data_IF_918428019799
#
_entry.id   IF_918428019799
#
_cell.length_a   1.000
_cell.length_b   1.000
_cell.length_c   1.000
_cell.angle_alpha   90.00
_cell.angle_beta   90.00
_cell.angle_gamma   90.00
#
_symmetry.space_group_name_H-M   'P 1'
#
loop_
_entity.id
_entity.type
_entity.pdbx_description
1 polymer ?
#
# COMPACT_ATOMS: atom_id res chain seq x y z
N UNK A 1 -11.95 -12.77 19.54
CA UNK A 1 -12.53 -11.27 19.00
C UNK A 1 -11.80 -11.20 17.27
N UNK A 2 -12.21 -11.10 16.69
CA UNK A 2 -11.22 -11.22 14.96
C UNK A 2 -10.48 -10.30 14.74
N UNK A 3 -9.49 -10.55 14.02
CA UNK A 3 -8.03 -9.96 14.11
C UNK A 3 -8.55 -9.36 12.26
N UNK A 4 -9.70 -9.17 11.92
CA UNK A 4 -9.94 -9.11 10.67
C UNK A 4 -9.66 -7.19 10.51
N UNK A 5 -9.22 -7.02 9.98
CA UNK A 5 -8.92 -5.39 9.40
C UNK A 5 -9.75 -4.72 8.14
N UNK A 6 -10.05 -5.84 7.03
CA UNK A 6 -10.08 -5.35 6.00
C UNK A 6 -10.75 -7.06 5.78
N UNK A 7 -11.63 -6.98 4.98
CA UNK A 7 -12.84 -8.14 4.33
C UNK A 7 -13.50 -7.78 3.01
N UNK A 8 -13.36 -8.72 1.90
CA UNK A 8 -14.48 -8.23 1.22
C UNK A 8 -15.09 -9.90 0.75
N UNK A 9 -16.02 -9.64 -0.12
CA UNK A 9 -17.44 -10.56 -0.03
C UNK A 9 -17.74 -10.44 -1.48
N UNK A 10 -17.53 -10.79 -2.37
CA UNK A 10 -17.73 -10.66 -3.70
C UNK A 10 -17.53 -9.18 -4.11
N UNK A 11 -16.75 -9.27 -3.88
CA UNK A 11 -16.18 -7.60 -4.55
C UNK A 11 -15.28 -7.66 -6.14
N UNK A 12 -16.44 -6.81 -7.17
CA UNK A 12 -16.35 -6.50 -8.20
C UNK A 12 -15.63 -5.28 -8.52
N UNK A 13 -14.55 -5.19 -9.23
CA UNK A 13 -13.46 -3.57 -9.31
C UNK A 13 -13.82 -3.14 -10.95
N UNK A 14 -12.93 -2.46 -11.33
CA UNK A 14 -13.34 -2.08 -12.31
C UNK A 14 -13.48 -0.16 -12.62
N UNK A 15 -14.12 -0.01 -13.99
CA UNK A 15 -13.94 1.48 -14.25
C UNK A 15 -15.51 1.53 -14.67
N UNK A 16 -16.27 2.74 -14.06
CA UNK A 16 -17.40 3.20 -14.24
C UNK A 16 -17.24 3.83 -15.81
N UNK A 17 -17.55 3.86 -16.93
CA UNK A 17 -17.43 5.21 -18.41
C UNK A 17 -18.98 5.71 -17.60
N UNK A 18 -18.22 6.95 -16.99
CA UNK A 18 -19.37 8.10 -16.87
C UNK A 18 -20.02 8.29 -18.28
N UNK A 19 -19.69 8.36 -19.67
CA UNK A 19 -20.25 8.56 -20.89
C UNK A 19 -21.27 8.03 -21.38
N UNK A 20 -21.22 6.58 -21.16
CA UNK A 20 -21.78 5.22 -21.69
C UNK A 20 -22.78 4.94 -21.20
N UNK A 21 -24.25 4.50 -21.37
CA UNK A 21 -25.18 4.06 -20.50
C UNK A 21 -24.58 2.70 -19.96
N UNK A 22 -25.66 2.87 -19.06
CA UNK A 22 -25.04 1.92 -17.37
C UNK A 22 -24.54 0.31 -17.94
N UNK A 23 -24.50 0.29 -19.20
CA UNK A 23 -24.15 -1.12 -19.77
C UNK A 23 -22.50 -1.48 -19.86
N UNK A 24 -21.73 -0.17 -19.93
CA UNK A 24 -20.62 -0.50 -20.41
C UNK A 24 -19.41 -0.12 -19.25
N UNK A 25 -19.86 -0.99 -17.73
CA UNK A 25 -19.09 -0.90 -17.23
C UNK A 25 -17.06 -1.67 -17.79
N UNK A 26 -16.06 -1.44 -17.82
CA UNK A 26 -15.34 -1.98 -17.74
C UNK A 26 -14.85 -2.60 -16.57
N UNK A 27 -14.98 -4.42 -16.64
CA UNK A 27 -14.73 -4.61 -15.02
C UNK A 27 -13.39 -4.97 -15.34
N UNK A 28 -12.39 -4.98 -14.26
CA UNK A 28 -11.03 -5.59 -14.51
C UNK A 28 -10.72 -6.73 -13.20
N UNK A 29 -11.89 -6.88 -12.33
CA UNK A 29 -11.78 -8.73 -11.51
C UNK A 29 -13.29 -8.46 -11.03
N UNK A 30 -13.55 -9.53 -10.94
CA UNK A 30 -14.83 -9.95 -10.37
C UNK A 30 -14.93 -10.81 -8.68
N UNK A 31 -15.83 -11.02 -8.17
CA UNK A 31 -15.92 -12.19 -6.99
C UNK A 31 -15.20 -11.90 -5.87
N UNK A 32 -13.94 -11.09 -5.39
CA UNK A 32 -13.01 -11.30 -5.02
C UNK A 32 -13.84 -11.06 -3.49
N UNK A 33 -13.33 -12.16 -3.09
CA UNK A 33 -13.62 -12.59 -1.66
C UNK A 33 -12.19 -12.72 -0.91
N UNK A 34 -11.48 -11.91 0.30
CA UNK A 34 -11.01 -12.40 1.34
C UNK A 34 -10.63 -11.56 2.30
N UNK A 35 -9.90 -11.41 3.22
CA UNK A 35 -9.76 -11.31 4.63
C UNK A 35 -8.11 -10.71 5.29
N UNK A 36 -7.60 -9.63 5.37
CA UNK A 36 -6.55 -9.43 5.95
C UNK A 36 -6.70 -8.81 7.25
N UNK A 37 -6.00 -9.30 8.28
CA UNK A 37 -5.67 -8.70 9.49
C UNK A 37 -5.16 -7.66 9.84
N UNK A 38 -5.26 -7.34 11.09
CA UNK A 38 -4.34 -6.69 11.94
C UNK A 38 -2.79 -7.18 12.21
N UNK A 39 -1.81 -6.83 12.03
CA UNK A 39 -0.37 -7.23 12.18
C UNK A 39 -0.11 -7.94 11.09
N UNK A 40 -0.28 -7.55 10.25
CA UNK A 40 0.27 -8.26 9.05
C UNK A 40 0.81 -7.70 7.70
N UNK A 41 1.75 -7.93 6.89
CA UNK A 41 2.40 -7.71 5.86
C UNK A 41 2.00 -8.47 4.49
N UNK A 42 1.14 -8.23 3.72
CA UNK A 42 0.66 -9.05 2.47
C UNK A 42 0.89 -8.21 1.43
N UNK A 43 1.97 -8.81 0.71
CA UNK A 43 2.09 -8.57 -0.78
C UNK A 43 1.56 -9.50 -1.71
N UNK A 44 0.87 -8.01 -2.62
CA UNK A 44 -0.08 -8.16 -3.88
C UNK A 44 0.83 -8.51 -4.89
N UNK A 45 0.60 -9.82 -5.40
CA UNK A 45 1.19 -10.28 -6.69
C UNK A 45 0.15 -10.53 -7.80
N UNK A 46 0.70 -10.50 -9.18
CA UNK A 46 0.09 -10.50 -10.82
C UNK A 46 0.50 -10.06 -11.44
N UNK A 47 0.47 -10.44 -12.56
CA UNK A 47 0.60 -9.70 -14.08
C UNK A 47 0.48 -8.23 -14.01
N UNK A 48 0.53 -7.54 -15.12
CA UNK A 48 0.74 -5.94 -15.61
C UNK A 48 -0.91 -6.25 -16.10
N UNK A 49 -1.54 -4.83 -15.53
CA UNK A 49 -2.93 -5.02 -16.17
C UNK A 49 -4.26 -5.74 -15.42
N UNK A 50 -3.82 -6.37 -13.71
CA UNK A 50 -4.29 -7.75 -13.43
C UNK A 50 -5.47 -7.23 -12.67
N UNK A 51 -5.27 -5.80 -12.21
CA UNK A 51 -5.71 -4.74 -11.01
C UNK A 51 -5.63 -4.39 -10.14
N UNK A 52 -4.14 -4.56 -9.47
CA UNK A 52 -3.57 -4.49 -8.54
C UNK A 52 -4.01 -3.15 -7.59
N UNK A 53 -3.71 -2.03 -9.06
CA UNK A 53 -3.89 -0.47 -8.54
C UNK A 53 -4.96 -0.21 -8.00
N UNK A 54 -6.03 -1.07 -9.53
CA UNK A 54 -7.50 -0.57 -9.08
C UNK A 54 -8.53 -1.48 -8.19
N UNK A 55 -7.55 -1.95 -7.10
CA UNK A 55 -8.11 -2.84 -6.17
C UNK A 55 -7.84 -1.74 -4.54
N UNK A 56 -6.59 -1.42 -4.94
CA UNK A 56 -5.72 -0.21 -3.81
C UNK A 56 -6.58 0.32 -3.74
N UNK A 57 -7.05 1.20 -5.18
CA UNK A 57 -7.72 2.44 -5.12
C UNK A 57 -9.17 2.37 -4.36
N UNK A 58 -9.63 1.02 -5.04
CA UNK A 58 -11.35 0.67 -4.48
C UNK A 58 -10.95 0.53 -3.35
N UNK A 59 -10.34 0.10 -2.26
CA UNK A 59 -10.10 -0.53 -0.68
C UNK A 59 -10.15 1.02 -0.39
N UNK A 60 -9.55 1.76 -0.69
CA UNK A 60 -8.99 3.51 -0.34
C UNK A 60 -10.31 4.64 -0.27
N UNK A 61 -10.94 3.97 -1.27
CA UNK A 61 -11.88 4.85 -1.24
C UNK A 61 -12.45 5.69 -2.41
N UNK A 62 -11.13 5.56 -3.35
CA UNK A 62 -10.89 6.70 -4.47
C UNK A 62 -11.52 6.53 -5.61
N UNK A 63 -11.93 5.20 -6.28
CA UNK A 63 -13.18 4.63 -6.60
C UNK A 63 -14.15 3.42 -6.36
N UNK A 64 -15.31 3.79 -6.79
CA UNK A 64 -16.94 2.87 -6.19
C UNK A 64 -16.04 1.53 -6.81
N UNK A 65 -16.53 0.73 -5.64
CA UNK A 65 -17.05 -1.13 -6.41
C UNK A 65 -18.02 -0.88 -7.39
N UNK A 66 -18.21 -1.86 -8.70
CA UNK A 66 -19.04 -2.28 -9.25
C UNK A 66 -19.67 -2.59 -8.45
N UNK A 67 -19.93 -3.81 -7.79
CA UNK A 67 -20.67 -4.49 -7.03
C UNK A 67 -19.95 -5.28 -6.07
N UNK A 68 -20.59 -6.21 -5.01
CA UNK A 68 -20.25 -6.73 -3.59
C UNK A 68 -19.57 -5.81 -2.74
N UNK A 69 -19.47 -6.46 -1.68
CA UNK A 69 -19.10 -5.00 -0.11
C UNK A 69 -17.76 -5.69 -0.02
N UNK A 70 -17.32 -4.61 0.93
CA UNK A 70 -16.13 -4.59 1.56
C UNK A 70 -16.05 -3.44 2.69
N UNK A 71 -15.29 -4.40 3.78
CA UNK A 71 -15.49 -3.51 5.32
C UNK A 71 -13.95 -3.54 5.66
N UNK A 72 -13.73 -2.45 6.29
CA UNK A 72 -12.61 -1.91 7.14
C UNK A 72 -12.87 -1.83 8.32
N UNK A 73 -12.06 -1.52 9.69
CA UNK A 73 -12.26 -1.42 10.98
C UNK A 73 -12.50 -0.40 11.45
N UNK A 74 -12.47 0.98 10.49
CA UNK A 74 -12.73 1.91 10.81
C UNK A 74 -12.85 2.69 9.55
N UNK A 75 -13.83 2.70 9.04
CA UNK A 75 -14.26 2.93 7.31
C UNK A 75 -13.87 4.33 7.15
N UNK A 76 -12.91 5.14 7.89
CA UNK A 76 -12.68 6.64 7.43
C UNK A 76 -11.10 6.88 7.21
N UNK A 77 -10.61 5.40 7.27
CA UNK A 77 -8.95 5.55 8.16
C UNK A 77 -8.08 4.54 7.44
N UNK A 78 -7.85 4.83 6.19
CA UNK A 78 -6.57 4.07 5.12
C UNK A 78 -5.79 5.24 4.57
N UNK A 79 -4.94 4.67 5.01
CA UNK A 79 -3.44 5.75 4.29
C UNK A 79 -3.06 5.09 2.72
N UNK A 80 -3.10 5.77 1.83
CA UNK A 80 -2.81 5.53 0.55
C UNK A 80 -1.03 6.05 0.06
N UNK A 81 -0.17 5.59 -0.35
CA UNK A 81 0.63 5.25 -1.03
C UNK A 81 0.94 5.22 -2.26
N UNK A 82 0.69 6.18 -3.43
CA UNK A 82 0.69 5.31 -4.71
C UNK A 82 2.43 5.62 -5.37
N UNK A 83 2.89 5.42 -6.57
CA UNK A 83 3.53 5.03 -6.90
C UNK A 83 4.22 6.60 -7.33
N UNK A 84 3.21 7.50 -8.25
CA UNK A 84 3.33 8.62 -8.97
C UNK A 84 4.71 9.48 -8.11
N UNK A 85 5.80 9.99 -9.08
CA UNK A 85 6.79 10.80 -8.85
C UNK A 85 5.68 11.75 -8.96
N UNK A 86 5.07 12.15 -7.23
CA UNK A 86 5.24 13.75 -7.21
C UNK A 86 6.16 14.42 -7.24
N UNK A 87 5.80 15.12 -8.50
CA UNK A 87 7.01 16.79 -8.37
C UNK A 87 6.30 17.86 -7.75
N UNK A 88 7.27 17.76 -6.11
CA UNK A 88 6.93 18.64 -5.08
C UNK A 88 8.10 19.89 -5.10
N UNK A 89 7.99 20.75 -6.36
CA UNK A 89 8.68 21.75 -6.28
C UNK A 89 8.77 22.98 -5.22
N UNK A 90 9.47 22.98 -4.55
CA UNK A 90 9.36 23.98 -3.79
C UNK A 90 8.38 23.37 -1.53
N UNK A 91 8.52 22.43 -2.16
CA UNK A 91 7.78 21.74 -0.82
C UNK A 91 8.66 20.98 0.30
N UNK A 92 9.05 21.57 1.45
CA UNK A 92 9.25 20.66 2.42
C UNK A 92 9.46 19.54 3.03
N UNK A 93 10.36 18.47 3.48
CA UNK A 93 9.99 17.34 4.22
C UNK A 93 8.68 17.34 5.20
N UNK A 94 8.76 18.71 6.04
CA UNK A 94 7.46 18.85 6.74
C UNK A 94 6.39 19.04 5.99
N UNK A 95 5.78 19.86 4.95
CA UNK A 95 4.69 19.98 4.36
C UNK A 95 4.36 18.63 3.50
N UNK A 96 5.51 18.11 2.94
CA UNK A 96 4.53 16.56 2.79
C UNK A 96 4.17 15.61 3.81
N UNK A 97 5.33 15.39 4.77
CA UNK A 97 4.39 14.42 6.26
C UNK A 97 3.70 15.67 7.02
N UNK A 98 3.78 16.24 7.25
CA UNK A 98 2.13 17.29 7.44
C UNK A 98 0.93 17.21 6.88
N UNK A 99 0.57 16.54 4.98
CA UNK A 99 -0.04 16.10 4.60
C UNK A 99 -0.75 15.30 5.08
N UNK A 100 -0.36 14.57 5.76
CA UNK A 100 -1.04 13.24 6.77
C UNK A 100 -1.43 13.74 7.66
N UNK A 101 -1.63 14.81 8.53
CA UNK A 101 -2.32 15.61 9.31
C UNK A 101 -3.78 16.10 8.81
N UNK A 102 -3.86 16.70 7.60
CA UNK A 102 -4.90 17.12 6.62
C UNK A 102 -5.89 16.61 7.64
N UNK A 103 -6.40 15.19 7.47
CA UNK A 103 -7.67 14.63 7.98
C UNK A 103 -8.43 15.43 9.75
N UNK A 104 -6.97 15.83 10.14
CA UNK A 104 -7.24 16.22 11.66
C UNK A 104 -7.24 17.72 12.05
N UNK A 105 -6.50 18.41 10.84
CA UNK A 105 -6.29 20.53 10.91
C UNK A 105 -8.15 20.57 10.70
N UNK A 106 -8.09 21.97 11.42
CA UNK A 106 -9.19 22.52 12.13
C UNK A 106 -9.19 23.64 10.18
N UNK A 107 -10.51 24.06 10.15
CA UNK A 107 -10.94 24.63 8.99
C UNK A 107 -10.19 25.90 8.72
N UNK A 108 -9.48 26.22 9.38
CA UNK A 108 -8.24 27.39 9.18
C UNK A 108 -6.68 26.66 8.92
N UNK A 109 -6.48 25.39 9.00
CA UNK A 109 -5.57 24.23 8.30
C UNK A 109 -4.02 24.42 9.30
N UNK A 110 -4.51 25.24 10.55
CA UNK A 110 -3.23 25.01 11.46
C UNK A 110 -2.97 23.64 12.30
N UNK A 111 -1.80 23.23 12.38
CA UNK A 111 -1.25 22.52 12.64
C UNK A 111 -1.01 22.81 14.67
N UNK A 112 -1.30 22.17 15.40
CA UNK A 112 -1.50 21.81 16.39
C UNK A 112 0.27 21.36 16.86
N UNK A 113 0.84 21.84 18.46
CA UNK A 113 1.63 21.38 18.55
C UNK A 113 2.03 19.28 18.52
N UNK A 114 1.10 19.30 18.86
CA UNK A 114 0.53 17.58 18.92
C UNK A 114 0.94 16.50 17.26
N UNK A 115 0.08 17.47 16.61
CA UNK A 115 0.58 17.36 14.90
C UNK A 115 2.06 17.61 14.44
N UNK A 116 2.52 18.71 15.04
CA UNK A 116 4.39 18.42 14.76
C UNK A 116 5.05 17.80 15.60
N UNK A 117 4.63 17.61 16.80
CA UNK A 117 5.12 15.98 17.08
C UNK A 117 5.17 14.48 16.46
N UNK A 118 3.88 14.16 16.51
CA UNK A 118 3.39 13.44 15.30
C UNK A 118 4.21 13.05 14.16
N UNK A 119 4.59 14.53 13.56
CA UNK A 119 5.27 14.76 12.24
C UNK A 119 6.69 14.54 12.31
N UNK A 120 7.28 14.33 13.93
CA UNK A 120 8.79 14.20 14.02
C UNK A 120 8.69 12.84 14.27
N UNK A 121 7.70 12.05 15.10
CA UNK A 121 7.75 10.94 15.22
C UNK A 121 7.58 10.06 14.02
N UNK A 122 7.10 10.66 12.99
CA UNK A 122 6.58 9.44 11.52
C UNK A 122 8.07 9.59 11.11
N UNK A 123 8.66 10.64 11.22
CA UNK A 123 10.08 10.96 10.38
C UNK A 123 11.11 9.45 11.04
N UNK A 124 11.00 9.58 12.50
CA UNK A 124 12.14 8.51 13.54
C UNK A 124 11.40 7.09 12.84
N UNK A 125 10.49 6.53 12.98
CA UNK A 125 9.71 5.96 13.02
C UNK A 125 10.24 5.23 11.53
N UNK A 126 10.65 5.85 10.67
CA UNK A 126 11.29 5.65 9.20
C UNK A 126 12.46 5.27 9.02
N UNK A 127 13.21 5.74 10.19
CA UNK A 127 14.96 5.63 10.29
C UNK A 127 15.59 6.69 9.82
N UNK A 128 15.32 7.99 10.27
CA UNK A 128 15.79 9.39 10.06
C UNK A 128 15.78 9.66 11.38
N UNK A 129 17.39 9.85 12.17
CA UNK A 129 17.48 9.62 13.38
C UNK A 129 17.28 11.57 14.27
N UNK A 130 16.74 10.98 15.22
CA UNK A 130 16.33 12.00 16.25
C UNK A 130 16.69 13.83 16.00
N UNK A 131 18.24 13.26 16.40
CA UNK A 131 19.12 14.65 16.08
C UNK A 131 19.23 15.37 14.78
N UNK A 132 18.67 15.04 14.06
CA UNK A 132 18.82 15.86 12.38
C UNK A 132 17.24 15.97 12.19
N UNK A 133 16.54 15.15 12.47
CA UNK A 133 14.80 15.61 12.18
C UNK A 133 14.95 17.45 11.83
N UNK A 134 15.06 17.87 12.98
CA UNK A 134 14.80 19.54 12.71
C UNK A 134 15.29 19.68 11.22
N UNK A 135 16.37 19.55 11.27
CA UNK A 135 16.98 19.46 9.25
C UNK A 135 16.51 19.56 8.78
N UNK A 136 15.95 17.87 8.72
CA UNK A 136 15.59 17.25 7.86
C UNK A 136 14.30 17.82 7.73
N UNK A 137 13.59 18.42 8.37
CA UNK A 137 11.89 18.66 8.04
C UNK A 137 11.78 19.94 7.58
N UNK A 138 13.17 20.76 7.63
CA UNK A 138 13.34 22.13 6.67
C UNK A 138 14.09 22.05 5.24
N UNK A 139 14.63 20.43 5.22
CA UNK A 139 15.07 20.55 4.18
C UNK A 139 13.71 20.18 2.77
N UNK A 140 14.05 20.71 1.42
CA UNK A 140 13.28 19.92 0.40
C UNK A 140 13.12 18.84 -0.10
N UNK A 141 12.34 18.35 -0.29
CA UNK A 141 11.32 16.97 -0.67
C UNK A 141 12.64 16.25 -2.05
N UNK A 142 12.46 17.54 -2.72
CA UNK A 142 13.36 17.14 -3.96
C UNK A 142 14.88 16.68 -3.90
N UNK A 143 15.57 17.66 -2.82
CA UNK A 143 16.93 17.47 -2.08
C UNK A 143 17.17 15.73 -1.87
N UNK A 144 15.91 15.35 -1.67
CA UNK A 144 16.51 13.58 -0.50
C UNK A 144 16.73 12.52 -2.35
N UNK A 145 17.01 11.61 -1.99
CA UNK A 145 17.50 10.15 -2.72
C UNK A 145 16.22 9.50 -3.07
N UNK A 146 15.81 8.71 -4.03
CA UNK A 146 14.36 8.31 -3.89
C UNK A 146 14.02 7.54 -3.22
N UNK A 147 15.07 6.53 -2.13
CA UNK A 147 15.16 5.72 -0.91
C UNK A 147 14.88 6.62 0.10
N UNK A 148 15.04 7.93 0.19
CA UNK A 148 14.62 8.69 1.54
C UNK A 148 13.56 9.53 1.03
N UNK A 149 13.06 9.67 0.00
CA UNK A 149 11.73 9.94 -0.20
C UNK A 149 10.84 9.21 -0.39
N UNK A 150 10.95 7.76 -0.71
CA UNK A 150 10.13 6.85 -0.23
C UNK A 150 9.89 6.27 1.34
N UNK A 151 10.51 6.70 2.03
CA UNK A 151 10.15 6.88 3.43
C UNK A 151 10.15 7.67 4.04
N UNK A 152 10.10 8.96 3.27
CA UNK A 152 9.41 10.27 3.75
C UNK A 152 7.63 10.21 3.18
N UNK A 153 7.35 9.55 2.46
CA UNK A 153 6.36 8.98 1.71
C UNK A 153 5.11 8.25 3.01
N UNK A 154 6.70 7.32 3.48
CA UNK A 154 5.95 6.64 4.60
C UNK A 154 5.50 6.79 5.56
N UNK A 155 6.91 7.91 5.96
CA UNK A 155 6.08 9.02 7.00
C UNK A 155 4.62 9.89 7.19
N UNK A 156 4.59 10.11 6.06
CA UNK A 156 3.19 10.73 5.80
C UNK A 156 1.97 9.71 5.93
N UNK A 157 2.08 8.54 5.80
CA UNK A 157 1.01 7.35 5.71
C UNK A 157 1.37 7.28 6.96
N UNK A 158 2.05 7.27 8.08
CA UNK A 158 1.99 6.53 9.42
C UNK A 158 1.64 8.20 10.12
N UNK A 159 2.09 9.58 9.82
CA UNK A 159 1.17 10.46 10.22
C UNK A 159 -0.40 10.72 10.37
N UNK A 160 -0.36 9.98 9.37
CA UNK A 160 -2.51 9.50 9.69
C UNK A 160 -2.70 8.91 10.74
N UNK A 161 -2.12 8.32 10.86
CA UNK A 161 -2.15 7.12 12.26
C UNK A 161 -3.26 6.21 12.16
N UNK A 162 -3.52 5.82 10.83
CA UNK A 162 -4.07 4.76 10.00
C UNK A 162 -4.10 3.42 10.81
N UNK A 163 -5.13 2.61 10.75
CA UNK A 163 -4.75 1.08 10.84
C UNK A 163 -3.96 0.22 9.83
N UNK A 164 -4.75 0.55 9.01
CA UNK A 164 -4.10 0.19 6.96
C UNK A 164 -3.38 1.19 6.20
N UNK A 165 -2.65 0.48 6.08
CA UNK A 165 -1.80 1.01 5.29
C UNK A 165 -1.60 0.68 3.86
N UNK A 166 -2.34 1.06 2.65
CA UNK A 166 -2.49 0.15 1.32
C UNK A 166 -0.50 1.18 0.31
N UNK A 167 0.46 0.65 -0.47
CA UNK A 167 0.79 0.97 -1.01
C UNK A 167 0.69 0.66 -2.01
N UNK A 168 0.87 1.39 -3.26
CA UNK A 168 1.36 0.85 -4.50
C UNK A 168 2.34 0.90 -4.76
N UNK A 169 3.52 -0.20 -5.20
CA UNK A 169 4.71 -0.92 -5.87
C UNK A 169 5.83 0.45 -5.16
N UNK A 170 5.76 0.66 -3.58
CA UNK A 170 6.63 1.22 -3.04
C UNK A 170 8.44 1.41 -2.93
N UNK A 171 8.51 0.19 -3.87
CA UNK A 171 9.96 -0.20 -4.24
C UNK A 171 10.11 -0.16 -5.63
N UNK A 172 9.51 0.44 -6.68
CA UNK A 172 9.52 1.05 -7.78
C UNK A 172 10.63 2.27 -7.41
N UNK A 173 11.85 2.28 -8.52
CA UNK A 173 12.83 2.79 -8.91
C UNK A 173 13.83 2.89 -7.88
N UNK A 174 13.51 1.78 -6.47
CA UNK A 174 14.63 1.68 -5.95
C UNK A 174 15.61 0.84 -6.36
N UNK A 175 17.03 0.74 -5.65
CA UNK A 175 17.67 -0.18 -5.93
C UNK A 175 18.03 -1.50 -4.88
N UNK A 176 18.62 -2.08 -5.29
CA UNK A 176 17.45 -3.70 -5.04
C UNK A 176 18.38 -3.58 -3.23
N UNK A 177 19.24 -2.77 -1.97
CA UNK A 177 19.31 -2.64 -0.94
C UNK A 177 18.24 -1.84 -0.23
N UNK A 178 18.01 -0.80 -0.81
CA UNK A 178 16.63 0.14 -0.81
C UNK A 178 15.39 -0.59 -0.51
N UNK A 179 15.18 -1.55 -1.41
CA UNK A 179 13.93 -2.25 -1.59
C UNK A 179 13.79 -3.31 -0.32
N UNK A 180 14.88 -3.73 -0.29
CA UNK A 180 15.22 -4.66 1.04
C UNK A 180 15.13 -3.54 2.41
N UNK A 181 15.23 -2.27 2.52
CA UNK A 181 14.91 -1.42 3.44
C UNK A 181 13.57 -1.54 3.73
N UNK A 182 13.11 -0.94 2.88
CA UNK A 182 11.71 -0.27 2.57
C UNK A 182 10.60 -1.41 2.85
N UNK A 183 10.97 -2.63 2.50
CA UNK A 183 10.02 -4.11 2.87
C UNK A 183 10.52 -4.54 4.35
N UNK A 184 11.42 -4.63 4.42
CA UNK A 184 11.63 -4.77 5.94
C UNK A 184 11.11 -3.66 7.65
N UNK A 185 10.92 -2.04 6.59
CA UNK A 185 10.96 -1.06 7.65
C UNK A 185 9.60 -1.57 7.51
N UNK A 186 8.19 -1.47 6.49
CA UNK A 186 6.86 -2.21 6.48
C UNK A 186 6.41 -3.24 7.07
N UNK A 187 7.24 -4.23 7.01
CA UNK A 187 7.02 -5.46 7.80
C UNK A 187 6.94 -5.52 9.46
N UNK A 188 8.02 -4.92 10.09
CA UNK A 188 8.39 -4.03 11.48
C UNK A 188 7.59 -3.13 11.59
N UNK A 189 6.40 -2.01 11.00
CA UNK A 189 5.31 -1.59 11.34
C UNK A 189 4.20 -2.57 11.35
N UNK A 190 4.12 -3.14 10.68
CA UNK A 190 3.23 -4.26 10.59
C UNK A 190 3.22 -4.76 12.04
N UNK A 191 4.28 -5.40 12.38
CA UNK A 191 3.98 -6.77 13.63
C UNK A 191 4.21 -5.26 14.77
N UNK A 192 5.13 -4.74 14.77
CA UNK A 192 5.36 -3.79 16.04
C UNK A 192 4.16 -2.72 16.44
N UNK A 193 3.39 -2.13 15.28
CA UNK A 193 2.36 -1.24 15.81
C UNK A 193 0.91 -1.86 15.26
N UNK A 194 1.01 -3.07 14.91
CA UNK A 194 -0.36 -4.19 14.73
C UNK A 194 -0.94 -3.71 13.72
N UNK A 195 -0.41 -3.11 12.26
CA UNK A 195 -0.96 -2.57 11.09
C UNK A 195 -0.84 -3.56 10.28
N UNK A 196 -2.51 -3.18 9.57
CA UNK A 196 -2.47 -4.18 8.33
C UNK A 196 -1.81 -3.39 7.14
N UNK A 197 -0.75 -3.64 6.37
CA UNK A 197 0.16 -3.57 5.43
C UNK A 197 -0.46 -4.09 4.00
N UNK A 198 -0.87 -3.57 3.02
CA UNK A 198 -1.33 -4.22 1.71
C UNK A 198 0.07 -3.46 0.78
N UNK A 199 0.78 -4.23 -0.02
CA UNK A 199 1.64 -3.76 -1.02
C UNK A 199 0.92 -4.43 -2.07
N UNK A 200 1.24 -3.85 -3.55
CA UNK A 200 1.39 -3.81 -4.32
C UNK A 200 3.06 -4.08 -5.13
N UNK A 201 3.52 -5.08 -5.71
CA UNK A 201 4.86 -5.26 -6.35
C UNK A 201 5.59 -6.12 -6.81
N UNK A 202 6.14 -6.26 -8.03
CA UNK A 202 6.75 -6.47 -9.29
C UNK A 202 7.61 -7.61 -8.65
N UNK A 203 8.21 -7.25 -7.55
CA UNK A 203 9.48 -7.93 -6.79
C UNK A 203 8.97 -9.64 -6.17
N UNK A 204 9.35 -10.42 -7.10
CA UNK A 204 8.78 -11.72 -6.46
C UNK A 204 9.53 -12.33 -5.55
N UNK A 205 10.71 -12.60 -5.80
CA UNK A 205 11.78 -12.77 -4.34
C UNK A 205 11.79 -12.02 -3.57
N UNK A 206 11.76 -10.77 -3.30
CA UNK A 206 11.60 -9.91 -1.84
C UNK A 206 10.08 -10.08 -1.22
N UNK A 207 9.14 -10.26 -2.11
CA UNK A 207 7.32 -10.41 -1.50
C UNK A 207 7.00 -11.83 -0.82
N UNK A 208 7.89 -13.18 -1.50
CA UNK A 208 7.69 -14.18 -1.05
C UNK A 208 8.58 -14.67 0.24
N UNK A 209 9.64 -13.97 0.08
CA UNK A 209 10.56 -13.96 1.42
C UNK A 209 10.97 -13.01 2.48
N UNK A 210 10.03 -11.73 2.33
CA UNK A 210 9.41 -10.85 3.56
C UNK A 210 7.73 -10.81 3.77
N UNK A 211 6.78 -10.74 3.05
CA UNK A 211 5.32 -10.99 3.45
C UNK A 211 4.98 -12.29 4.65
N UNK A 212 4.03 -11.42 5.18
CA UNK A 212 3.32 -12.93 6.24
C UNK A 212 2.57 -13.71 5.03
N UNK A 213 1.84 -13.43 3.95
CA UNK A 213 1.11 -14.12 2.84
C UNK A 213 1.04 -13.27 1.91
N UNK A 214 0.63 -13.77 0.79
CA UNK A 214 0.67 -13.60 -0.82
C UNK A 214 -1.02 -13.55 -1.31
N UNK A 215 -1.34 -12.28 -1.59
CA UNK A 215 -2.76 -12.11 -2.74
C UNK A 215 -2.39 -12.39 -3.62
N UNK A 216 -2.27 -13.13 -4.70
CA UNK A 216 -2.29 -13.41 -6.13
C UNK A 216 -3.07 -13.33 -7.01
N UNK A 217 -2.62 -12.35 -7.66
CA UNK A 217 -4.50 -11.90 -8.62
C UNK A 217 -3.76 -13.07 -9.51
N UNK A 218 -5.28 -13.15 -10.53
CA UNK A 218 -4.98 -13.89 -11.89
C UNK A 218 -6.27 -13.33 -12.53
N UNK A 219 -5.43 -13.04 -13.71
CA UNK A 219 -6.13 -12.33 -14.75
C UNK A 219 -7.62 -13.18 -14.90
N UNK A 220 -9.26 -12.63 -14.71
CA UNK A 220 -10.19 -13.62 -15.22
C UNK A 220 -10.32 -14.56 -13.77
N UNK A 221 -9.76 -15.14 -13.14
CA UNK A 221 -9.85 -15.88 -11.92
C UNK A 221 -9.95 -15.59 -10.77
N UNK A 222 -9.72 -14.11 -10.26
CA UNK A 222 -10.31 -13.80 -9.17
C UNK A 222 -8.41 -13.43 -8.18
N UNK A 223 -8.89 -14.00 -7.31
CA UNK A 223 -7.52 -13.74 -6.32
C UNK A 223 -6.93 -15.44 -5.34
N UNK A 224 -6.23 -15.57 -4.88
CA UNK A 224 -5.91 -16.64 -3.85
C UNK A 224 -4.93 -15.66 -2.92
N UNK A 225 -5.25 -15.85 -1.56
CA UNK A 225 -4.33 -15.33 -0.55
C UNK A 225 -3.97 -16.54 0.67
N UNK A 226 -2.76 -16.63 0.38
CA UNK A 226 -1.85 -17.73 1.54
C UNK A 226 -0.43 -17.36 1.83
N UNK A 227 -0.03 -18.54 2.48
CA UNK A 227 1.14 -18.36 2.68
C UNK A 227 2.27 -18.95 1.16
N UNK A 228 3.28 -18.26 0.95
CA UNK A 228 4.21 -18.08 -0.15
C UNK A 228 4.69 -19.80 -0.28
N UNK A 229 4.70 -20.10 0.98
CA UNK A 229 5.10 -21.86 0.81
C UNK A 229 4.30 -22.95 0.66
N UNK A 230 2.69 -22.24 0.41
CA UNK A 230 1.62 -23.01 0.42
C UNK A 230 0.81 -22.73 -1.35
N UNK A 231 1.51 -21.20 -1.73
CA UNK A 231 0.99 -21.48 -3.07
C UNK A 231 2.74 -21.64 -4.09
N UNK A 232 3.45 -22.07 -3.46
CA UNK A 232 4.29 -22.55 -4.22
C UNK A 232 4.17 -24.10 -4.34
N UNK A 233 3.47 -25.11 -3.51
CA UNK A 233 3.07 -26.42 -3.42
C UNK A 233 1.91 -26.48 -4.52
N UNK A 234 1.27 -25.46 -5.47
CA UNK A 234 0.07 -25.22 -5.82
C UNK A 234 0.65 -24.84 -6.91
N UNK A 235 -0.49 -24.80 -8.50
CA UNK A 235 -0.04 -24.25 -9.71
C UNK A 235 -0.70 -23.07 -9.71
N UNK A 236 -0.77 -22.02 -8.61
CA UNK A 236 -1.73 -21.08 -8.31
C UNK A 236 -0.69 -19.99 -8.84
N UNK A 237 0.93 -19.92 -9.12
CA UNK A 237 1.89 -19.18 -10.15
C UNK A 237 1.50 -19.08 -11.30
N UNK A 238 2.00 -20.65 -12.15
CA UNK A 238 1.04 -20.79 -13.65
C UNK A 238 0.11 -19.91 -13.88
N UNK A 239 -0.68 -20.37 -12.31
CA UNK A 239 -2.31 -19.74 -13.25
C UNK A 239 -1.76 -18.68 -13.77
N UNK A 240 -1.51 -18.14 -12.56
CA UNK A 240 -1.81 -16.64 -12.84
C UNK A 240 -0.55 -16.03 -13.62
N UNK A 241 0.24 -16.50 -13.56
CA UNK A 241 1.61 -15.54 -14.92
C UNK A 241 1.69 -16.67 -16.28
N UNK A 242 0.76 -17.67 -16.36
CA UNK A 242 0.62 -18.24 -18.10
C UNK A 242 1.86 -19.11 -17.94
N UNK A 243 2.95 -18.92 -16.97
CA UNK A 243 4.19 -19.58 -17.12
C UNK A 243 4.47 -20.47 -15.52
N UNK A 244 5.66 -21.44 -15.89
CA UNK A 244 6.38 -21.84 -14.35
C UNK A 244 7.51 -21.00 -13.57
N UNK A 245 7.14 -19.82 -13.46
CA UNK A 245 7.79 -18.87 -13.08
C UNK A 245 9.34 -19.05 -12.35
N UNK A 246 9.21 -20.40 -11.00
CA UNK A 246 9.91 -21.15 -10.75
C UNK A 246 10.98 -22.28 -10.89
N UNK A 247 10.59 -22.33 -12.36
CA UNK A 247 11.61 -23.30 -13.80
C UNK A 247 10.70 -22.59 -15.19
N UNK A 248 10.96 -21.46 -15.56
CA UNK A 248 11.07 -21.11 -16.88
C UNK A 248 11.43 -21.46 -17.97
N UNK A 249 12.95 -22.42 -17.73
CA UNK A 249 13.18 -23.11 -18.43
C UNK A 249 13.08 -24.94 -18.98
N UNK A 250 12.00 -25.23 -17.89
CA UNK A 250 11.56 -26.85 -17.94
C UNK A 250 10.96 -27.11 -19.08
#
# INVERSE_FOLDING_TARGET
MSNVSISTNKLTIGYADSQRSRAARNIVQRDLTFSLNAGEMVCMLGPNGCGKSTLLSTLAGLQPAISGEYTHKDAKNIALVLTERLSMDNTTVHDVVALGRYPYTSFLGGLSSEDEEIIAQSLEQVGFEHTTIPTQLASFFNAHSDGEKQRILIAKALAQQTPVILLDEPTAHLDLPHRILVLRLLRRLAHEQNKTILISTHELDLALALSDRILLMTPGKGIQLDTADHLRQTDAFTSAFGMDIFNPLG
#
